data_IF_559531115763
#
_entry.id   IF_559531115763
#
_cell.length_a   1.000
_cell.length_b   1.000
_cell.length_c   1.000
_cell.angle_alpha   90.00
_cell.angle_beta   90.00
_cell.angle_gamma   90.00
#
_symmetry.space_group_name_H-M   'P 1'
#
loop_
_entity.id
_entity.type
_entity.pdbx_description
1 polymer ?
#
# COMPACT_ATOMS: atom_id res chain seq x y z
N UNK A 1 -7.27 -21.05 -38.32
CA UNK A 1 -7.11 -20.07 -37.77
C UNK A 1 -5.80 -19.62 -37.03
N UNK A 2 -5.10 -18.88 -37.03
CA UNK A 2 -4.29 -18.93 -35.88
C UNK A 2 -5.12 -17.59 -35.16
N UNK A 3 -5.02 -17.96 -33.44
CA UNK A 3 -4.62 -16.92 -32.89
C UNK A 3 -3.66 -15.97 -32.45
N UNK A 4 -4.15 -14.67 -32.57
CA UNK A 4 -2.95 -13.89 -32.03
C UNK A 4 -2.89 -13.16 -30.90
N UNK A 5 -2.14 -13.18 -30.04
CA UNK A 5 -1.81 -12.25 -28.93
C UNK A 5 -0.96 -11.61 -29.08
N UNK A 6 -1.26 -9.74 -28.62
CA UNK A 6 -1.04 -8.49 -28.31
C UNK A 6 0.13 -8.42 -26.79
N UNK A 7 1.34 -8.81 -26.90
CA UNK A 7 2.31 -8.65 -25.92
C UNK A 7 2.30 -6.89 -25.26
N UNK A 8 1.17 -6.50 -24.33
CA UNK A 8 1.46 -5.16 -24.00
C UNK A 8 0.39 -4.17 -25.03
N UNK A 9 -0.98 -4.73 -24.73
CA UNK A 9 -2.00 -3.67 -25.59
C UNK A 9 -2.04 -2.25 -25.13
N UNK A 10 -2.13 -1.35 -25.65
CA UNK A 10 -2.54 0.25 -25.07
C UNK A 10 -3.63 0.26 -24.15
N UNK A 11 -3.15 -0.12 -22.73
CA UNK A 11 -3.96 0.16 -21.75
C UNK A 11 -3.60 1.17 -21.28
N UNK A 12 -5.16 1.79 -20.74
CA UNK A 12 -5.50 3.33 -20.51
C UNK A 12 -3.93 3.55 -19.26
N UNK A 13 -3.70 4.16 -19.36
CA UNK A 13 -2.65 4.91 -18.01
C UNK A 13 -3.64 5.09 -16.75
N UNK A 14 -3.01 4.26 -15.98
CA UNK A 14 -3.51 4.37 -14.39
C UNK A 14 -2.74 5.36 -13.88
N UNK A 15 -3.19 5.51 -12.77
CA UNK A 15 -3.00 6.84 -11.90
C UNK A 15 -1.78 6.39 -10.43
N UNK A 16 -1.43 5.25 -10.45
CA UNK A 16 -0.66 4.72 -10.05
C UNK A 16 0.46 3.97 -10.79
N UNK A 17 1.92 4.07 -10.06
CA UNK A 17 2.69 3.11 -10.84
C UNK A 17 4.23 3.14 -9.93
N UNK A 18 4.68 1.67 -10.30
CA UNK A 18 5.65 1.06 -9.48
C UNK A 18 6.82 1.48 -9.94
N UNK A 19 7.89 2.56 -9.05
CA UNK A 19 8.83 2.87 -10.11
C UNK A 19 10.05 1.19 -9.55
N UNK A 20 11.04 1.07 -10.10
CA UNK A 20 12.23 0.12 -9.75
C UNK A 20 12.87 0.45 -9.24
N UNK A 21 13.27 -0.47 -8.54
CA UNK A 21 14.08 0.09 -7.71
C UNK A 21 13.95 0.30 -6.07
N UNK A 22 12.64 1.25 -6.08
CA UNK A 22 12.49 1.70 -4.76
C UNK A 22 10.87 0.98 -4.55
N UNK A 23 11.10 -0.13 -3.13
CA UNK A 23 10.19 -0.80 -2.83
C UNK A 23 9.75 0.08 -1.75
N UNK A 24 8.32 -0.20 -1.42
CA UNK A 24 7.94 0.29 0.39
C UNK A 24 7.73 2.38 -0.49
N UNK A 25 7.53 2.10 -1.82
CA UNK A 25 6.76 3.46 -2.29
C UNK A 25 6.05 3.48 -3.38
N UNK A 26 5.16 4.36 -4.21
CA UNK A 26 4.56 4.34 -5.01
C UNK A 26 4.68 5.53 -5.50
N UNK A 27 4.21 5.59 -7.32
CA UNK A 27 4.34 7.15 -7.87
C UNK A 27 2.78 7.00 -7.98
N UNK A 28 2.49 8.34 -7.95
CA UNK A 28 1.24 8.86 -8.28
C UNK A 28 0.89 10.08 -9.16
N UNK A 29 -0.10 10.10 -10.28
CA UNK A 29 -0.49 11.22 -10.94
C UNK A 29 -0.97 12.60 -9.71
N UNK A 30 -1.49 13.72 -10.95
CA UNK A 30 -2.22 14.81 -10.21
C UNK A 30 -3.55 14.41 -9.64
N UNK A 31 -4.04 13.64 -9.83
CA UNK A 31 -5.43 13.65 -9.98
C UNK A 31 -5.46 12.42 -8.58
N UNK A 32 -5.24 11.48 -8.44
CA UNK A 32 -5.25 10.28 -7.42
C UNK A 32 -4.36 11.64 -6.31
N UNK A 33 -3.56 12.49 -6.66
CA UNK A 33 -3.22 13.34 -5.63
C UNK A 33 -4.04 14.15 -4.69
N UNK A 34 -4.83 14.59 -5.36
CA UNK A 34 -6.05 15.92 -4.92
C UNK A 34 -6.83 14.73 -4.55
N UNK A 35 -7.57 13.65 -4.88
CA UNK A 35 -8.42 13.22 -4.50
C UNK A 35 -8.17 12.35 -2.59
N UNK A 36 -6.55 12.34 -2.59
CA UNK A 36 -6.14 11.66 -1.68
C UNK A 36 -5.53 12.52 -0.71
N UNK A 37 -4.89 13.24 -0.76
CA UNK A 37 -4.49 14.37 0.05
C UNK A 37 -4.48 14.51 1.48
N UNK A 38 -5.89 14.21 1.75
CA UNK A 38 -5.80 14.22 3.27
C UNK A 38 -5.76 12.82 3.86
N UNK A 39 -5.54 11.73 3.26
CA UNK A 39 -5.10 10.33 3.87
C UNK A 39 -3.42 10.47 3.50
N UNK A 40 -3.05 11.15 2.36
CA UNK A 40 -1.27 10.79 2.13
C UNK A 40 -0.90 12.00 2.51
N UNK A 41 -0.90 13.30 3.27
CA UNK A 41 -0.19 14.32 4.12
C UNK A 41 0.04 13.73 5.62
N UNK A 42 -0.85 12.90 6.17
CA UNK A 42 -0.84 12.48 7.50
C UNK A 42 0.05 10.85 7.63
N UNK A 43 0.40 10.22 5.90
CA UNK A 43 0.86 9.32 6.36
C UNK A 43 2.39 9.40 5.32
N UNK A 44 2.41 10.33 5.05
CA UNK A 44 3.89 10.41 4.41
C UNK A 44 4.50 11.54 3.93
N UNK A 45 5.39 11.61 2.88
CA UNK A 45 5.92 12.93 1.87
C UNK A 45 5.83 12.64 0.24
N UNK A 46 5.23 13.51 -0.26
CA UNK A 46 4.94 13.72 -1.85
C UNK A 46 6.29 14.59 -2.21
N UNK A 47 6.81 13.35 -3.26
CA UNK A 47 8.40 13.96 -3.79
C UNK A 47 7.80 14.62 -5.60
N UNK A 48 7.64 15.95 -5.45
CA UNK A 48 7.23 15.98 -7.01
C UNK A 48 8.50 15.87 -7.96
N UNK A 49 7.81 14.96 -8.92
CA UNK A 49 9.25 15.17 -10.20
C UNK A 49 8.20 15.44 -11.56
N UNK A 50 8.99 15.20 -12.59
CA UNK A 50 7.80 15.65 -14.01
C UNK A 50 8.33 14.38 -15.22
N UNK A 51 7.32 13.48 -15.81
CA UNK A 51 7.58 12.82 -16.33
C UNK A 51 7.01 13.46 -17.70
N UNK A 52 7.72 13.21 -18.53
CA UNK A 52 7.43 14.11 -19.81
C UNK A 52 7.06 15.36 -20.10
N UNK A 53 6.83 16.40 -18.85
CA UNK A 53 6.49 17.62 -18.72
C UNK A 53 4.93 17.20 -18.11
N UNK A 54 4.48 16.18 -17.44
CA UNK A 54 3.53 16.06 -16.59
C UNK A 54 4.04 15.68 -15.55
N UNK A 55 3.09 15.97 -14.19
CA UNK A 55 3.70 16.33 -12.72
C UNK A 55 2.92 15.11 -12.57
N UNK A 56 4.02 14.72 -11.83
CA UNK A 56 4.31 13.25 -11.06
C UNK A 56 4.67 13.07 -9.52
N UNK A 57 4.20 12.50 -8.61
CA UNK A 57 4.34 12.31 -7.18
C UNK A 57 5.28 10.71 -6.93
N UNK A 58 6.11 10.87 -6.30
CA UNK A 58 6.71 9.78 -5.63
C UNK A 58 6.06 9.96 -4.05
N UNK A 59 5.29 8.88 -3.66
CA UNK A 59 4.63 8.83 -1.82
C UNK A 59 5.42 8.17 -1.25
N UNK A 60 6.31 8.65 -0.08
CA UNK A 60 6.80 7.86 0.28
C UNK A 60 6.63 7.97 1.79
N UNK A 61 5.77 6.45 1.95
CA UNK A 61 4.95 6.81 3.35
C UNK A 61 6.44 6.57 4.35
N UNK A 62 6.11 7.18 5.86
CA UNK A 62 6.78 7.57 6.69
C UNK A 62 5.74 6.89 8.03
N UNK A 63 4.28 6.86 7.89
CA UNK A 63 3.96 5.81 8.69
C UNK A 63 4.25 4.47 9.20
N UNK A 64 4.91 4.03 10.04
CA UNK A 64 5.65 2.80 10.44
C UNK A 64 4.58 2.38 11.74
N UNK A 65 3.84 1.80 11.89
CA UNK A 65 3.02 1.14 13.00
C UNK A 65 3.97 -0.71 13.52
N UNK A 66 3.80 -0.20 14.76
CA UNK A 66 4.47 -1.59 15.05
C UNK A 66 3.22 -2.19 15.76
N UNK A 67 2.43 -2.92 14.99
CA UNK A 67 0.85 -3.74 15.09
C UNK A 67 1.39 -4.96 14.44
N UNK A 68 2.04 -6.02 14.24
CA UNK A 68 2.60 -7.34 13.95
C UNK A 68 2.78 -7.72 15.46
N UNK A 69 1.39 -8.85 15.55
CA UNK A 69 1.52 -9.89 16.44
C UNK A 69 2.51 -11.21 15.95
N UNK A 70 3.82 -10.85 16.06
CA UNK A 70 5.07 -12.03 16.02
C UNK A 70 4.63 -13.34 16.67
N UNK A 71 4.61 -13.61 18.01
CA UNK A 71 3.96 -14.65 18.24
C UNK A 71 3.13 -15.60 18.33
N UNK A 72 1.85 -14.48 17.11
CA UNK A 72 0.96 -15.28 16.45
C UNK A 72 0.41 -15.57 15.25
N UNK A 73 1.57 -14.64 14.72
CA UNK A 73 1.37 -14.60 13.12
C UNK A 73 2.81 -16.02 12.96
N UNK A 74 2.88 -16.22 11.71
CA UNK A 74 4.23 -17.20 11.14
C UNK A 74 4.71 -16.51 10.36
N UNK A 75 6.29 -16.47 10.97
CA UNK A 75 7.33 -16.13 10.53
C UNK A 75 8.68 -17.12 10.39
N UNK A 76 9.39 -16.84 9.47
CA UNK A 76 10.33 -17.92 9.00
C UNK A 76 11.27 -16.63 8.62
N UNK A 77 12.49 -16.99 9.32
CA UNK A 77 13.96 -16.58 9.95
C UNK A 77 15.23 -16.85 9.46
N UNK A 78 15.79 -16.14 8.69
CA UNK A 78 16.94 -16.74 8.28
C UNK A 78 18.33 -17.50 9.18
N UNK A 79 18.46 -18.77 8.83
CA UNK A 79 19.06 -19.33 9.58
C UNK A 79 20.34 -19.16 10.42
N UNK A 80 20.86 -18.26 9.81
CA UNK A 80 22.41 -17.20 9.95
C UNK A 80 22.45 -16.15 10.43
N UNK A 81 21.37 -15.06 10.44
CA UNK A 81 21.03 -13.61 10.77
C UNK A 81 20.26 -14.04 11.89
N UNK A 82 19.39 -14.98 12.17
CA UNK A 82 17.93 -14.61 12.86
C UNK A 82 17.51 -13.57 12.21
N UNK A 83 17.61 -13.08 11.36
CA UNK A 83 16.48 -12.23 10.85
C UNK A 83 15.34 -12.56 10.15
N UNK A 84 14.17 -12.02 10.27
CA UNK A 84 13.04 -11.70 10.11
C UNK A 84 12.96 -12.35 8.02
N UNK A 85 12.46 -13.30 7.47
CA UNK A 85 13.09 -13.43 6.31
C UNK A 85 11.18 -13.38 5.85
N UNK A 86 10.48 -14.24 6.07
CA UNK A 86 9.50 -13.78 5.47
C UNK A 86 7.85 -13.69 6.50
N UNK A 87 6.88 -13.46 6.38
CA UNK A 87 6.14 -13.38 6.95
C UNK A 87 4.67 -14.40 6.05
N UNK A 88 4.58 -15.52 6.81
CA UNK A 88 4.06 -16.56 5.53
C UNK A 88 1.84 -16.36 5.71
N UNK A 89 2.02 -15.99 7.63
CA UNK A 89 0.42 -15.58 7.83
C UNK A 89 0.50 -14.44 8.70
N UNK A 90 -0.13 -13.23 8.58
CA UNK A 90 -0.53 -12.30 9.51
C UNK A 90 -1.27 -12.21 11.10
N UNK A 91 -0.97 -11.39 11.93
CA UNK A 91 -1.74 -11.31 12.91
C UNK A 91 -1.61 -9.85 13.29
N UNK A 92 -2.58 -9.00 13.85
CA UNK A 92 -2.25 -7.83 14.10
C UNK A 92 -2.99 -7.64 15.55
N UNK A 93 -2.53 -6.36 16.01
CA UNK A 93 -2.68 -5.93 17.38
C UNK A 93 -3.50 -4.90 16.97
N UNK A 94 -4.55 -5.71 17.15
CA UNK A 94 -5.74 -3.78 17.03
C UNK A 94 -5.43 -2.39 17.62
N UNK A 95 -4.73 -2.77 18.98
CA UNK A 95 -4.48 -1.45 19.83
C UNK A 95 -3.43 -0.92 18.99
N UNK A 96 -2.82 -1.27 18.37
CA UNK A 96 -1.28 -0.24 17.69
C UNK A 96 -1.47 0.32 16.57
N UNK A 97 -3.31 0.31 15.68
CA UNK A 97 -3.40 1.14 14.82
C UNK A 97 -3.78 2.55 15.53
N UNK A 98 -3.82 3.52 14.23
CA UNK A 98 -3.72 5.00 14.39
C UNK A 98 -4.97 5.36 13.05
N UNK A 99 -5.01 6.83 13.13
CA UNK A 99 -5.77 7.20 12.26
C UNK A 99 -5.51 7.40 10.91
N UNK A 100 -4.19 6.91 10.14
CA UNK A 100 -3.88 7.01 9.29
C UNK A 100 -3.94 5.39 8.77
N UNK A 101 -4.28 5.41 7.49
CA UNK A 101 -5.13 3.95 7.01
C UNK A 101 -4.20 3.59 6.18
N UNK A 102 -2.93 4.28 5.76
CA UNK A 102 -1.66 3.64 4.87
C UNK A 102 -0.52 3.98 5.59
N UNK A 103 0.36 2.77 6.06
CA UNK A 103 1.58 2.68 6.74
C UNK A 103 2.35 1.78 5.88
N UNK A 104 3.59 0.96 7.09
CA UNK A 104 4.62 0.07 7.10
C UNK A 104 4.59 -0.29 8.46
N UNK A 105 5.32 -1.43 8.58
CA UNK A 105 5.82 -2.24 9.64
C UNK A 105 6.94 -2.33 9.72
N UNK A 106 7.73 -2.53 11.23
CA UNK A 106 9.19 -2.61 11.25
C UNK A 106 9.94 -3.50 10.28
N UNK A 107 9.24 -4.65 10.52
CA UNK A 107 9.25 -5.81 9.82
C UNK A 107 9.62 -5.86 8.28
N UNK A 108 8.86 -5.37 7.80
CA UNK A 108 9.32 -4.82 6.47
C UNK A 108 9.21 -3.59 5.58
N UNK A 109 9.11 -2.79 6.60
CA UNK A 109 9.56 -1.18 6.23
C UNK A 109 9.92 -0.72 4.83
N UNK A 110 11.02 -1.82 4.33
CA UNK A 110 11.43 -1.17 3.27
C UNK A 110 11.29 -1.75 1.89
N UNK A 111 10.03 -2.45 1.79
CA UNK A 111 9.74 -3.49 0.61
C UNK A 111 7.97 -3.19 0.84
N UNK A 112 7.12 -3.18 2.18
CA UNK A 112 5.63 -3.47 1.67
C UNK A 112 4.93 -2.52 2.59
N UNK A 113 3.75 -2.00 1.79
CA UNK A 113 2.87 -1.07 2.28
C UNK A 113 1.56 -1.63 2.63
N UNK A 114 1.06 -1.28 3.57
CA UNK A 114 -0.05 -1.41 4.10
C UNK A 114 -1.33 -0.93 4.19
N UNK A 115 -2.50 -1.04 4.08
CA UNK A 115 -3.58 -0.54 4.27
C UNK A 115 -4.56 -1.15 5.25
N UNK A 116 -5.54 -0.73 5.72
CA UNK A 116 -6.59 -1.38 6.54
C UNK A 116 -8.09 -0.82 5.80
N UNK A 117 -9.41 -1.02 6.24
CA UNK A 117 -10.40 -0.44 6.34
C UNK A 117 -11.01 -1.57 7.96
N UNK A 118 -12.03 -0.53 8.31
CA UNK A 118 -12.78 -0.93 9.27
C UNK A 118 -13.07 -0.59 10.94
N UNK A 119 -12.61 -1.24 11.44
CA UNK A 119 -12.16 -0.24 13.40
C UNK A 119 -13.06 1.23 13.41
N UNK A 120 -13.75 0.92 13.20
CA UNK A 120 -14.96 2.28 13.25
C UNK A 120 -14.69 3.38 11.74
N UNK A 121 -13.52 3.78 11.33
CA UNK A 121 -13.55 4.48 10.01
C UNK A 121 -14.55 4.45 8.95
N UNK A 122 -15.20 5.17 8.24
CA UNK A 122 -16.08 5.00 7.21
C UNK A 122 -14.99 4.49 6.00
N UNK A 123 -15.58 3.66 5.19
CA UNK A 123 -15.14 3.22 3.98
C UNK A 123 -14.40 4.09 2.98
N UNK A 124 -14.83 5.44 2.41
CA UNK A 124 -14.64 6.35 2.00
C UNK A 124 -12.88 7.28 2.91
N UNK A 125 -13.16 7.30 3.77
CA UNK A 125 -11.80 7.66 5.00
C UNK A 125 -11.00 6.91 5.09
N UNK A 126 -11.22 5.60 4.55
CA UNK A 126 -9.97 4.88 4.20
C UNK A 126 -8.88 4.83 3.37
N UNK A 127 -7.93 4.78 2.47
CA UNK A 127 -7.02 4.90 1.60
C UNK A 127 -7.52 3.85 0.47
N UNK A 128 -7.68 2.64 0.81
CA UNK A 128 -8.23 1.83 -0.24
C UNK A 128 -9.86 2.13 -0.78
N UNK A 129 -10.71 2.69 0.67
CA UNK A 129 -12.19 3.11 0.27
C UNK A 129 -12.19 4.29 -0.67
N UNK A 130 -11.24 5.24 -0.41
CA UNK A 130 -11.19 6.54 -1.44
C UNK A 130 -10.88 6.18 -2.85
N UNK A 131 -9.39 4.65 -2.65
CA UNK A 131 -9.31 4.94 -4.30
C UNK A 131 -10.16 4.38 -4.73
N UNK A 132 -11.03 3.17 -4.74
CA UNK A 132 -12.16 2.63 -5.11
C UNK A 132 -13.72 3.49 -5.34
N UNK A 133 -13.81 4.32 -4.55
CA UNK A 133 -14.69 5.20 -4.91
C UNK A 133 -14.23 6.47 -5.91
N UNK A 134 -13.11 6.85 -6.34
CA UNK A 134 -12.34 7.41 -6.91
C UNK A 134 -12.62 7.01 -8.14
N UNK A 135 -12.32 5.98 -8.45
CA UNK A 135 -12.00 5.14 -9.58
C UNK A 135 -10.80 4.98 -9.80
N UNK A 136 -9.87 5.23 -9.17
CA UNK A 136 -8.58 5.48 -9.23
C UNK A 136 -7.64 3.94 -9.75
N UNK A 137 -7.14 4.21 -10.81
CA UNK A 137 -6.37 2.34 -10.69
C UNK A 137 -4.97 2.40 -10.98
N UNK A 138 -4.42 1.04 -10.83
CA UNK A 138 -2.94 0.80 -10.61
C UNK A 138 -2.24 0.54 -9.53
N UNK A 139 -3.18 -0.07 -8.59
CA UNK A 139 -3.08 -0.25 -7.20
C UNK A 139 -4.02 -1.88 -7.29
N UNK A 140 -3.04 -3.04 -6.60
CA UNK A 140 -3.94 -3.93 -6.67
C UNK A 140 -3.83 -4.52 -5.03
N UNK A 141 -5.30 -4.57 -4.10
CA UNK A 141 -5.40 -4.88 -3.07
C UNK A 141 -5.95 -6.07 -2.78
N UNK A 142 -4.48 -6.88 -1.85
CA UNK A 142 -4.84 -7.83 -1.74
C UNK A 142 -4.65 -8.20 0.16
N UNK A 143 -5.90 -8.97 0.51
CA UNK A 143 -6.37 -9.07 1.95
C UNK A 143 -5.31 -9.82 2.35
N UNK A 144 -4.53 -9.75 3.42
CA UNK A 144 -3.76 -10.78 4.23
C UNK A 144 -4.01 -10.88 5.56
N UNK A 145 -5.50 -10.56 6.01
CA UNK A 145 -5.75 -10.64 7.55
C UNK A 145 -6.94 -10.01 7.35
N UNK A 146 -7.75 -10.84 8.15
CA UNK A 146 -9.14 -10.27 8.72
C UNK A 146 -9.25 -10.82 9.91
N UNK A 147 -9.69 -10.00 11.14
CA UNK A 147 -9.56 -10.29 11.91
C UNK A 147 -10.99 -10.78 12.94
N UNK A 148 -11.82 -11.51 12.18
CA UNK A 148 -12.88 -11.91 12.03
C UNK A 148 -14.47 -11.33 12.97
N UNK A 149 -13.95 -10.12 13.42
CA UNK A 149 -14.84 -9.58 13.56
C UNK A 149 -15.65 -8.42 12.75
N UNK A 150 -17.32 -8.84 12.41
CA UNK A 150 -18.31 -8.71 11.45
C UNK A 150 -18.01 -6.99 12.12
N UNK A 151 -17.95 -6.41 10.95
CA UNK A 151 -18.76 -4.72 11.55
C UNK A 151 -19.81 -3.89 11.13
#
# INVERSE_FOLDING_TARGET
MPDIYCDSPECKRGNFFYLFGIPGAFVLDTHAKVELADLLEPAGELLPFYLDDEPMYLFNILECLNVLNEEKSDCTYFKSTKRLQEINKYTFNRKGFNDTTLFKIPETSRTDMYTYTGMGKRLEDTFKGRVEKCGLTGLIFTEIWDDGVDD
#
